data_IF_853510468578
#
_entry.id   IF_853510468578
#
_cell.length_a   1.000
_cell.length_b   1.000
_cell.length_c   1.000
_cell.angle_alpha   90.00
_cell.angle_beta   90.00
_cell.angle_gamma   90.00
#
_symmetry.space_group_name_H-M   'P 1'
#
loop_
_entity.id
_entity.type
_entity.pdbx_description
1 polymer ?
#
# COMPACT_ATOMS: atom_id res chain seq x y z
N UNK A 1 -16.46 -6.30 -14.46
CA UNK A 1 -17.04 -6.17 -15.30
C UNK A 1 -15.75 -6.45 -16.89
N UNK A 2 -15.88 -6.93 -17.41
CA UNK A 2 -14.77 -6.95 -19.16
C UNK A 2 -14.91 -5.92 -19.59
N UNK A 3 -14.12 -5.13 -19.92
CA UNK A 3 -14.04 -3.61 -20.93
C UNK A 3 -13.31 -4.25 -22.07
N UNK A 4 -14.06 -4.21 -23.22
CA UNK A 4 -14.04 -4.33 -24.89
C UNK A 4 -13.28 -3.85 -25.44
N UNK A 5 -11.94 -4.25 -25.83
CA UNK A 5 -10.79 -3.53 -26.45
C UNK A 5 -11.71 -2.15 -27.38
N UNK A 6 -11.17 -1.15 -27.16
CA UNK A 6 -11.60 -0.19 -28.29
C UNK A 6 -10.21 -0.12 -28.93
N UNK A 7 -10.65 -0.92 -30.45
CA UNK A 7 -9.22 -0.69 -31.34
C UNK A 7 -8.57 0.38 -31.69
N UNK A 8 -7.18 0.40 -31.12
CA UNK A 8 -6.03 1.53 -31.32
C UNK A 8 -5.74 1.80 -29.20
N UNK A 9 -5.93 1.40 -28.91
CA UNK A 9 -5.28 1.65 -27.27
C UNK A 9 -4.25 0.62 -26.75
N UNK A 10 -2.52 0.83 -27.23
CA UNK A 10 -1.82 -0.17 -27.03
C UNK A 10 -1.85 -0.28 -25.26
N UNK A 11 -2.54 0.43 -24.40
CA UNK A 11 -2.47 0.49 -23.05
C UNK A 11 -3.63 -0.37 -22.18
N UNK A 12 -4.05 -1.19 -22.92
CA UNK A 12 -5.04 -2.40 -22.30
C UNK A 12 -5.38 -3.34 -22.87
N UNK A 13 -4.71 -4.65 -21.42
CA UNK A 13 -4.57 -5.73 -21.77
C UNK A 13 -6.42 -6.11 -22.05
N UNK A 14 -6.33 -7.92 -22.18
CA UNK A 14 -7.32 -8.42 -23.06
C UNK A 14 -8.01 -9.00 -21.63
N UNK A 15 -7.32 -9.34 -20.93
CA UNK A 15 -7.60 -9.62 -19.09
C UNK A 15 -7.48 -8.74 -18.37
N UNK A 16 -8.05 -7.11 -18.34
CA UNK A 16 -8.42 -6.47 -17.04
C UNK A 16 -9.73 -6.61 -16.74
N UNK A 17 -9.39 -6.72 -15.39
CA UNK A 17 -10.62 -6.36 -14.90
C UNK A 17 -10.32 -5.14 -13.68
N UNK A 18 -11.13 -3.98 -14.19
CA UNK A 18 -11.04 -2.76 -13.56
C UNK A 18 -11.75 -2.96 -12.51
N UNK A 19 -10.91 -2.11 -11.34
CA UNK A 19 -11.67 -1.64 -9.95
C UNK A 19 -12.93 -0.73 -10.59
N UNK A 20 -13.50 -1.23 -9.22
CA UNK A 20 -14.88 -0.17 -9.51
C UNK A 20 -14.74 1.54 -9.72
N UNK A 21 -15.33 2.48 -10.20
CA UNK A 21 -14.52 3.83 -10.23
C UNK A 21 -14.77 4.41 -8.20
N UNK A 22 -15.51 3.75 -7.56
CA UNK A 22 -16.10 3.91 -6.35
C UNK A 22 -15.29 2.59 -5.54
N UNK A 23 -14.21 2.21 -5.63
CA UNK A 23 -13.04 1.39 -5.55
C UNK A 23 -12.36 2.43 -4.49
N UNK A 24 -11.92 2.11 -3.23
CA UNK A 24 -11.12 2.98 -2.08
C UNK A 24 -10.24 2.13 -1.73
N UNK A 25 -9.73 1.56 -2.74
CA UNK A 25 -7.94 1.02 -2.43
C UNK A 25 -7.16 1.97 -1.69
N UNK A 26 -6.16 1.38 -1.44
CA UNK A 26 -4.37 2.44 -0.76
C UNK A 26 -4.49 3.40 -2.02
N UNK A 27 -4.40 2.82 -3.61
CA UNK A 27 -4.23 3.63 -4.48
C UNK A 27 -4.96 4.95 -4.56
N UNK A 28 -5.91 4.37 -4.51
CA UNK A 28 -7.64 6.18 -4.76
C UNK A 28 -7.66 6.37 -3.91
N UNK A 29 -7.16 6.05 -2.38
CA UNK A 29 -7.41 6.52 -1.09
C UNK A 29 -6.10 7.97 -1.33
N UNK A 30 -4.91 7.40 -1.80
CA UNK A 30 -3.82 8.24 -1.94
C UNK A 30 -3.74 9.15 -2.62
N UNK A 31 -4.65 9.01 -3.96
CA UNK A 31 -4.44 10.30 -5.71
C UNK A 31 -5.58 10.66 -4.74
N UNK A 32 -6.76 10.57 -4.23
CA UNK A 32 -7.60 11.49 -3.71
C UNK A 32 -7.03 12.79 -2.55
N UNK A 33 -6.42 12.16 -1.15
CA UNK A 33 -5.74 13.00 -0.51
C UNK A 33 -4.67 14.10 -1.18
N UNK A 34 -3.87 13.68 -2.09
CA UNK A 34 -2.93 14.61 -2.66
C UNK A 34 -3.70 15.60 -4.10
N UNK A 35 -4.39 15.05 -4.41
CA UNK A 35 -4.72 16.42 -5.16
C UNK A 35 -6.67 17.16 -4.61
N UNK A 36 -6.82 16.99 -3.16
CA UNK A 36 -7.56 17.66 -2.52
C UNK A 36 -6.76 18.21 -1.94
N UNK A 37 -5.22 18.21 -1.73
CA UNK A 37 -4.46 19.51 -1.60
C UNK A 37 -3.57 20.57 -2.07
N UNK A 38 -3.64 19.69 -3.46
CA UNK A 38 -2.79 20.47 -4.53
C UNK A 38 -3.70 21.64 -5.40
N UNK A 39 -3.08 22.43 -4.99
CA UNK A 39 -3.93 23.95 -5.73
C UNK A 39 -4.55 23.05 -7.15
N UNK A 40 -5.79 23.52 -7.27
CA UNK A 40 -6.47 23.07 -7.78
C UNK A 40 -6.01 23.38 -9.64
N UNK A 41 -5.89 24.65 -9.90
CA UNK A 41 -5.65 25.36 -11.44
C UNK A 41 -3.96 24.60 -11.66
N UNK A 42 -3.12 24.14 -10.64
CA UNK A 42 -2.06 23.51 -11.18
C UNK A 42 -2.19 21.75 -11.53
N UNK A 43 -2.92 21.41 -10.48
CA UNK A 43 -3.40 19.75 -10.59
C UNK A 43 -4.02 19.75 -11.96
N UNK A 44 -5.09 20.54 -12.67
CA UNK A 44 -5.77 20.37 -13.91
C UNK A 44 -4.82 20.66 -15.40
N UNK A 45 -3.88 21.08 -14.98
CA UNK A 45 -2.78 21.66 -15.75
C UNK A 45 -1.84 20.63 -16.16
N UNK A 46 -1.71 19.35 -15.44
CA UNK A 46 -1.47 18.30 -16.14
C UNK A 46 -2.46 17.44 -15.99
N UNK A 47 -2.08 16.24 -17.03
CA UNK A 47 -2.96 14.70 -17.17
C UNK A 47 -2.21 13.97 -15.41
N UNK A 48 -2.31 13.98 -14.51
CA UNK A 48 -1.96 12.75 -13.67
C UNK A 48 -3.08 11.53 -14.03
N UNK A 49 -1.89 10.23 -14.18
CA UNK A 49 -2.21 9.11 -14.51
C UNK A 49 -2.28 8.25 -13.23
N UNK A 50 -3.02 7.83 -12.67
CA UNK A 50 -3.06 6.57 -11.86
C UNK A 50 -2.58 5.33 -12.36
N UNK A 51 -1.64 4.62 -12.22
CA UNK A 51 -1.46 3.17 -12.68
C UNK A 51 -1.27 3.40 -14.11
N UNK A 52 -2.43 3.57 -14.55
CA UNK A 52 -3.17 2.13 -15.61
C UNK A 52 -3.26 3.79 -16.52
N UNK A 53 -2.67 3.50 -17.73
CA UNK A 53 -3.21 4.79 -19.15
C UNK A 53 -4.60 3.99 -19.47
N UNK A 54 -5.84 4.83 -19.34
CA UNK A 54 -6.77 4.59 -20.20
C UNK A 54 -6.97 5.77 -21.58
N UNK A 55 -6.29 6.40 -21.84
CA UNK A 55 -6.34 7.44 -22.46
C UNK A 55 -5.55 8.49 -22.38
N UNK A 56 -4.82 9.27 -23.83
CA UNK A 56 -4.20 10.18 -23.41
C UNK A 56 -4.76 12.17 -23.54
N UNK A 57 -5.01 12.66 -23.08
CA UNK A 57 -4.93 14.23 -23.05
C UNK A 57 -4.49 15.10 -23.41
N UNK A 58 -4.58 15.87 -24.86
CA UNK A 58 -3.97 17.03 -24.84
C UNK A 58 -3.16 17.86 -23.74
N UNK A 59 -2.18 17.66 -22.70
CA UNK A 59 -2.24 18.06 -21.62
C UNK A 59 -0.24 17.61 -21.23
N UNK A 60 0.61 18.17 -20.44
CA UNK A 60 1.53 17.45 -20.02
C UNK A 60 1.01 17.04 -18.92
N UNK A 61 1.78 15.22 -19.24
CA UNK A 61 1.73 14.16 -18.48
C UNK A 61 2.51 13.83 -17.81
N UNK A 62 1.43 13.19 -16.49
CA UNK A 62 2.59 12.84 -15.06
C UNK A 62 1.81 11.02 -14.72
N UNK A 63 2.78 10.21 -15.13
CA UNK A 63 2.46 8.92 -14.54
C UNK A 63 2.70 8.68 -13.25
N UNK A 64 1.68 8.38 -12.13
CA UNK A 64 1.93 7.85 -10.98
C UNK A 64 1.66 6.20 -10.73
N UNK A 65 2.62 5.90 -10.42
CA UNK A 65 2.84 4.02 -9.92
C UNK A 65 2.09 3.96 -8.94
N UNK A 66 1.33 3.12 -8.65
CA UNK A 66 1.16 1.97 -7.93
C UNK A 66 1.42 0.20 -8.10
N UNK A 67 1.17 -0.32 -8.97
CA UNK A 67 1.57 -1.63 -9.40
C UNK A 67 2.48 -1.74 -9.68
N UNK A 68 2.69 -2.97 -9.98
CA UNK A 68 4.66 -3.37 -10.22
C UNK A 68 5.21 -2.94 -11.38
N UNK A 69 6.47 -3.44 -11.85
CA UNK A 69 7.00 -3.28 -12.88
C UNK A 69 6.41 -4.27 -14.04
N UNK A 70 6.18 -5.26 -13.36
CA UNK A 70 5.59 -6.75 -13.91
C UNK A 70 4.35 -6.57 -14.31
N UNK A 71 3.11 -6.14 -14.05
CA UNK A 71 1.75 -5.97 -14.09
C UNK A 71 1.78 -5.58 -15.92
N UNK A 72 0.74 -6.19 -16.55
CA UNK A 72 0.87 -6.30 -17.96
C UNK A 72 0.18 -5.05 -18.67
N UNK A 73 -0.47 -3.82 -17.98
CA UNK A 73 -0.71 -3.08 -18.03
C UNK A 73 0.27 -1.77 -18.21
N UNK A 74 1.73 -2.14 -17.69
CA UNK A 74 2.89 -1.32 -18.10
C UNK A 74 3.94 -1.30 -18.84
N UNK A 75 3.47 -2.54 -19.47
CA UNK A 75 4.54 -3.45 -20.48
C UNK A 75 4.95 -2.20 -21.51
N UNK A 76 3.93 -1.01 -22.06
CA UNK A 76 4.51 -0.40 -23.24
C UNK A 76 5.19 0.19 -22.71
N UNK A 77 6.14 0.75 -21.55
CA UNK A 77 6.98 1.28 -21.06
C UNK A 77 8.25 1.02 -21.98
N UNK A 78 8.43 -0.53 -22.19
CA UNK A 78 9.57 -0.77 -22.32
C UNK A 78 10.18 0.12 -23.90
N UNK A 79 9.23 0.42 -24.27
CA UNK A 79 9.48 1.14 -25.57
C UNK A 79 9.54 2.91 -25.26
N UNK A 80 10.83 3.16 -25.69
CA UNK A 80 11.06 4.49 -25.44
C UNK A 80 10.01 5.62 -25.59
N UNK A 81 9.65 5.28 -26.99
CA UNK A 81 8.61 6.70 -27.95
C UNK A 81 7.44 6.66 -26.74
N UNK A 82 6.94 5.25 -25.94
CA UNK A 82 6.13 5.06 -24.89
C UNK A 82 6.18 6.26 -23.53
N UNK A 83 7.51 6.15 -23.24
CA UNK A 83 8.18 6.97 -22.28
C UNK A 83 7.90 8.20 -22.73
N UNK A 84 8.30 8.74 -23.44
CA UNK A 84 8.55 10.12 -24.04
C UNK A 84 7.49 10.79 -24.40
N UNK A 85 6.38 10.14 -24.36
CA UNK A 85 4.88 10.78 -24.12
C UNK A 85 4.79 11.13 -22.76
N UNK A 86 5.57 11.02 -21.37
CA UNK A 86 5.23 11.84 -20.00
C UNK A 86 6.36 12.34 -19.47
N UNK A 87 6.04 13.57 -18.79
CA UNK A 87 6.91 14.43 -18.26
C UNK A 87 7.36 14.53 -17.06
N UNK A 88 7.21 13.21 -16.17
CA UNK A 88 7.74 12.70 -15.22
C UNK A 88 7.00 11.05 -14.86
N UNK A 89 7.84 10.06 -14.37
CA UNK A 89 7.38 8.87 -13.65
C UNK A 89 7.49 9.19 -11.99
N UNK A 90 6.17 9.07 -11.27
CA UNK A 90 6.33 8.88 -9.87
C UNK A 90 5.92 7.91 -8.98
N UNK A 91 6.57 7.44 -8.11
CA UNK A 91 7.08 5.90 -7.81
C UNK A 91 6.33 6.51 -6.15
N UNK A 92 5.84 5.45 -6.02
CA UNK A 92 5.85 5.36 -4.34
C UNK A 92 6.90 4.88 -3.33
N UNK A 93 8.22 4.13 -4.13
CA UNK A 93 9.40 3.82 -3.14
C UNK A 93 10.43 3.86 -4.24
N UNK A 94 11.23 3.54 -3.57
CA UNK A 94 12.90 3.24 -3.95
C UNK A 94 12.75 2.15 -4.90
N UNK A 95 12.34 1.55 -3.88
CA UNK A 95 12.56 -0.27 -4.18
C UNK A 95 11.80 0.11 -5.81
N UNK A 96 10.21 0.45 -5.68
CA UNK A 96 9.69 0.53 -6.80
C UNK A 96 10.20 0.95 -8.14
N UNK A 97 10.88 2.40 -8.07
CA UNK A 97 11.77 3.04 -8.95
C UNK A 97 12.46 2.23 -9.70
N UNK A 98 13.70 1.40 -8.40
CA UNK A 98 14.43 0.02 -9.70
C UNK A 98 14.04 -0.52 -9.89
N UNK A 99 12.86 -1.26 -9.27
CA UNK A 99 12.44 -2.22 -9.91
C UNK A 99 11.82 -2.23 -11.52
N UNK A 100 11.33 -0.73 -12.13
CA UNK A 100 10.39 -0.27 -13.06
C UNK A 100 12.13 -0.04 -14.04
N UNK A 101 13.00 0.85 -13.19
CA UNK A 101 14.20 1.29 -14.13
C UNK A 101 14.66 -0.41 -14.47
N UNK A 102 14.92 -1.59 -13.53
CA UNK A 102 15.88 -3.15 -14.29
C UNK A 102 14.94 -3.63 -15.05
N UNK A 103 13.54 -3.52 -15.12
CA UNK A 103 12.71 -3.94 -15.96
C UNK A 103 11.91 -3.70 -17.19
N UNK A 104 11.91 -2.13 -17.07
CA UNK A 104 11.58 -1.25 -18.13
C UNK A 104 12.29 -0.57 -18.91
N UNK A 105 13.41 -0.01 -18.30
CA UNK A 105 13.91 0.71 -18.79
C UNK A 105 13.92 2.10 -18.42
N UNK A 106 12.66 2.84 -17.92
CA UNK A 106 12.27 3.88 -16.96
C UNK A 106 14.14 4.74 -16.03
N UNK A 107 13.66 5.86 -17.34
CA UNK A 107 15.03 6.88 -16.91
C UNK A 107 15.02 7.44 -15.45
N UNK A 108 15.64 7.39 -14.58
CA UNK A 108 16.22 8.19 -13.26
C UNK A 108 16.10 9.67 -13.54
N UNK A 109 16.07 10.14 -14.45
CA UNK A 109 16.10 11.68 -14.95
C UNK A 109 14.73 12.24 -15.17
N UNK A 110 13.69 11.35 -15.63
CA UNK A 110 12.44 11.35 -15.59
C UNK A 110 11.26 10.70 -14.53
N UNK A 111 12.46 10.49 -13.21
CA UNK A 111 11.76 9.94 -11.99
C UNK A 111 11.70 10.85 -10.92
N UNK A 112 10.71 10.49 -10.29
CA UNK A 112 10.40 10.96 -8.97
C UNK A 112 10.20 10.03 -7.77
N UNK A 113 10.30 9.82 -6.68
CA UNK A 113 9.83 9.10 -5.54
C UNK A 113 9.45 10.12 -4.96
N UNK A 114 7.80 10.19 -4.48
CA UNK A 114 6.93 10.54 -3.78
C UNK A 114 6.64 9.56 -2.60
N UNK A 115 6.35 9.37 -2.01
CA UNK A 115 6.04 8.43 -1.20
C UNK A 115 4.46 8.27 -0.95
N UNK A 116 4.22 7.03 -0.60
CA UNK A 116 2.50 7.22 -0.15
C UNK A 116 2.45 7.83 1.45
N UNK A 117 1.45 8.70 1.19
CA UNK A 117 1.46 9.10 2.46
C UNK A 117 0.03 8.82 3.37
N UNK A 118 -0.11 9.41 4.41
CA UNK A 118 -1.29 9.52 5.88
C UNK A 118 -2.04 10.59 6.06
N UNK A 119 -3.15 10.76 6.86
CA UNK A 119 -3.39 11.31 7.66
C UNK A 119 -2.82 10.99 8.90
N UNK A 120 -1.86 11.41 9.72
CA UNK A 120 -1.37 10.57 10.82
C UNK A 120 -2.47 10.40 11.95
N UNK A 121 -2.42 9.22 12.56
CA UNK A 121 -2.95 8.50 13.41
C UNK A 121 -3.28 9.65 14.81
N UNK A 122 -4.13 10.26 15.53
CA UNK A 122 -4.33 10.69 17.07
C UNK A 122 -3.40 9.97 17.59
N UNK A 123 -2.16 10.62 18.48
CA UNK A 123 -1.68 10.10 19.79
C UNK A 123 -3.15 9.50 20.91
N UNK A 124 -2.67 8.09 21.21
CA UNK A 124 -3.48 7.57 21.95
C UNK A 124 -2.86 6.63 23.17
N UNK A 125 -3.04 5.83 23.78
CA UNK A 125 -2.48 4.84 24.21
C UNK A 125 -3.38 3.81 24.10
N UNK A 126 -2.83 2.34 23.78
CA UNK A 126 -3.37 1.27 23.95
C UNK A 126 -3.71 0.43 25.15
N UNK A 127 -5.03 -0.23 24.82
CA UNK A 127 -5.30 -0.59 26.37
C UNK A 127 -4.24 -1.42 27.01
N UNK A 128 -4.30 -1.78 28.12
CA UNK A 128 -3.24 -2.45 29.09
C UNK A 128 -4.25 -3.72 29.71
N UNK A 129 -5.42 -3.53 29.77
CA UNK A 129 -6.07 -4.64 30.22
C UNK A 129 -7.04 -5.21 28.97
N UNK A 130 -7.39 -6.80 29.39
CA UNK A 130 -7.65 -7.59 28.46
C UNK A 130 -6.52 -7.93 27.15
N UNK A 131 -7.03 -8.65 26.26
CA UNK A 131 -6.49 -9.18 25.36
C UNK A 131 -5.66 -8.60 24.17
N UNK A 132 -4.06 -9.20 24.09
CA UNK A 132 -3.77 -8.80 22.90
C UNK A 132 -3.95 -8.56 21.69
N UNK A 133 -4.21 -7.20 21.03
CA UNK A 133 -5.29 -7.43 19.48
C UNK A 133 -3.76 -7.45 18.68
N UNK A 134 -4.30 -8.10 17.72
CA UNK A 134 -4.19 -8.15 16.47
C UNK A 134 -4.63 -7.93 15.65
N UNK A 135 -4.43 -7.45 14.63
CA UNK A 135 -5.01 -7.01 13.00
C UNK A 135 -4.39 -7.06 11.70
N UNK A 136 -5.16 -7.37 11.12
CA UNK A 136 -4.75 -7.86 9.18
C UNK A 136 -5.73 -7.19 8.59
N UNK A 137 -5.31 -6.28 8.09
CA UNK A 137 -5.77 -5.25 6.92
C UNK A 137 -5.38 -5.84 5.64
N UNK A 138 -5.45 -6.23 4.51
CA UNK A 138 -5.13 -6.31 3.08
C UNK A 138 -6.10 -8.00 2.58
N UNK A 139 -6.14 -7.41 1.32
CA UNK A 139 -6.91 -8.58 0.52
C UNK A 139 -6.38 -10.10 0.81
N UNK A 140 -7.82 -11.38 0.30
CA UNK A 140 -7.06 -12.56 1.27
C UNK A 140 -5.68 -12.91 0.39
N UNK A 141 -5.85 -12.97 -0.84
CA UNK A 141 -4.26 -13.81 -1.48
C UNK A 141 -3.04 -13.22 -0.66
N UNK A 142 -2.69 -11.73 -0.09
CA UNK A 142 -1.53 -11.92 0.35
C UNK A 142 -1.23 -11.95 1.56
N UNK A 143 -1.76 -13.43 1.61
CA UNK A 143 -1.01 -14.51 3.35
C UNK A 143 -2.38 -14.30 4.24
N UNK A 144 -3.68 -14.36 3.84
CA UNK A 144 -4.52 -14.71 5.22
C UNK A 144 -4.45 -16.19 5.57
N UNK A 145 -4.43 -16.97 4.56
CA UNK A 145 -3.98 -18.80 5.20
C UNK A 145 -3.29 -18.64 5.71
N UNK A 146 -2.06 -18.29 5.69
CA UNK A 146 -0.57 -18.18 6.48
C UNK A 146 -1.15 -17.51 7.42
N UNK A 147 -1.94 -16.64 7.68
CA UNK A 147 -1.83 -16.01 9.22
C UNK A 147 -3.10 -16.85 10.26
N UNK A 148 -4.18 -17.33 9.59
CA UNK A 148 -5.42 -18.28 10.04
C UNK A 148 -4.65 -19.57 10.54
N UNK A 149 -4.00 -19.96 10.05
CA UNK A 149 -3.06 -21.00 9.81
C UNK A 149 -1.79 -20.93 10.51
N UNK A 150 -1.28 -20.05 11.37
CA UNK A 150 -0.27 -19.84 12.37
C UNK A 150 -1.18 -19.99 13.33
N UNK A 151 -2.05 -18.73 13.63
CA UNK A 151 -3.31 -18.21 14.60
C UNK A 151 -3.83 -19.64 15.22
N UNK A 152 -3.90 -20.54 14.88
CA UNK A 152 -4.69 -21.66 14.89
C UNK A 152 -3.62 -22.67 15.57
N UNK A 153 -2.78 -23.03 14.76
CA UNK A 153 -1.49 -23.65 15.19
C UNK A 153 -0.31 -22.95 16.39
N UNK A 154 -0.60 -21.65 17.13
CA UNK A 154 -0.09 -21.31 18.25
C UNK A 154 -0.92 -21.79 19.57
N UNK A 155 -2.31 -21.92 19.10
CA UNK A 155 -3.30 -21.82 20.42
C UNK A 155 -3.07 -20.75 21.28
N UNK A 156 -3.23 -19.35 21.22
CA UNK A 156 -2.59 -18.33 22.04
C UNK A 156 -3.69 -17.80 22.96
N UNK A 157 -3.33 -18.00 24.09
CA UNK A 157 -4.29 -17.39 25.37
C UNK A 157 -4.10 -15.27 25.28
N UNK A 158 -5.80 -15.28 25.59
CA UNK A 158 -5.59 -13.74 25.69
C UNK A 158 -5.18 -13.20 24.92
N UNK A 159 -5.52 -13.63 23.30
CA UNK A 159 -4.99 -12.81 22.11
C UNK A 159 -6.58 -12.97 21.25
N UNK A 160 -6.38 -11.83 20.83
CA UNK A 160 -7.65 -11.83 19.52
C UNK A 160 -7.13 -11.46 18.36
N UNK A 161 -8.47 -11.66 17.26
CA UNK A 161 -7.35 -11.18 15.70
C UNK A 161 -8.77 -10.26 15.16
N UNK A 162 -8.23 -9.26 14.71
CA UNK A 162 -9.30 -8.79 13.86
C UNK A 162 -9.15 -9.16 12.40
N UNK A 163 -9.88 -8.93 11.28
CA UNK A 163 -9.79 -9.66 9.86
C UNK A 163 -10.72 -8.55 9.46
N UNK A 164 -9.69 -7.88 8.62
CA UNK A 164 -10.03 -6.94 7.40
C UNK A 164 -10.18 -7.13 6.21
N UNK A 165 -10.34 -7.96 5.35
CA UNK A 165 -10.39 -8.83 4.64
C UNK A 165 -11.24 -9.11 3.34
N UNK A 166 -11.44 -8.54 2.22
CA UNK A 166 -12.15 -8.78 0.98
C UNK A 166 -11.78 -7.97 -0.16
N UNK A 167 -12.12 -8.50 -1.43
CA UNK A 167 -11.99 -7.97 -2.54
C UNK A 167 -13.08 -6.78 -3.02
N UNK A 168 -13.69 -6.47 -1.67
CA UNK A 168 -15.26 -5.60 -2.56
C UNK A 168 -14.82 -3.89 -2.32
N UNK A 169 -13.69 -4.06 -1.74
CA UNK A 169 -12.57 -3.01 -1.32
C UNK A 169 -12.34 -2.41 -2.71
N UNK A 170 -12.25 -3.21 -4.04
CA UNK A 170 -12.28 -2.98 -5.63
C UNK A 170 -13.43 -2.75 -6.30
N UNK A 171 -14.91 -3.69 -5.41
CA UNK A 171 -15.52 -3.95 -6.27
C UNK A 171 -15.41 -5.06 -7.06
N UNK A 172 -14.54 -6.11 -6.51
CA UNK A 172 -14.86 -7.09 -7.23
C UNK A 172 -15.52 -8.27 -6.36
N UNK A 173 -16.61 -8.24 -5.81
CA UNK A 173 -17.40 -8.98 -5.07
C UNK A 173 -17.46 -10.87 -5.53
N UNK A 174 -17.35 -10.78 -6.82
CA UNK A 174 -17.39 -12.09 -7.15
C UNK A 174 -15.59 -12.85 -7.08
N UNK A 175 -14.66 -12.12 -7.16
CA UNK A 175 -13.37 -12.75 -6.45
C UNK A 175 -13.66 -13.35 -5.30
N UNK A 176 -14.12 -12.64 -4.36
CA UNK A 176 -14.58 -12.99 -2.81
C UNK A 176 -14.82 -14.24 -2.56
N UNK A 177 -15.51 -15.16 -3.91
CA UNK A 177 -16.05 -16.58 -3.62
C UNK A 177 -15.14 -17.72 -4.13
N UNK A 178 -13.87 -16.91 -4.69
CA UNK A 178 -12.55 -18.03 -4.59
C UNK A 178 -12.08 -18.40 -3.12
N UNK A 179 -12.62 -17.44 -1.75
CA UNK A 179 -12.11 -17.53 -0.50
C UNK A 179 -12.96 -17.25 0.37
N UNK A 180 -14.37 -17.55 0.13
CA UNK A 180 -15.31 -18.41 0.56
C UNK A 180 -15.11 -19.51 1.93
N UNK A 181 -14.12 -20.32 1.96
CA UNK A 181 -13.68 -21.60 2.45
C UNK A 181 -12.59 -20.62 3.82
N UNK A 182 -11.95 -19.63 3.12
CA UNK A 182 -11.01 -19.16 3.84
C UNK A 182 -11.98 -18.08 4.58
N UNK A 183 -12.67 -17.68 4.52
CA UNK A 183 -13.10 -16.60 5.18
C UNK A 183 -14.20 -17.60 6.34
N UNK A 184 -14.66 -18.54 5.84
CA UNK A 184 -15.49 -19.45 7.09
C UNK A 184 -14.55 -20.03 8.03
N UNK A 185 -13.57 -20.52 7.49
CA UNK A 185 -12.17 -20.82 8.34
C UNK A 185 -12.11 -20.04 9.63
N UNK A 186 -11.75 -18.61 9.07
CA UNK A 186 -11.37 -17.60 10.01
C UNK A 186 -12.79 -16.84 11.00
N UNK A 187 -13.91 -17.07 10.41
CA UNK A 187 -15.66 -16.98 11.38
C UNK A 187 -15.53 -18.21 12.51
N UNK A 188 -15.21 -19.46 11.79
CA UNK A 188 -15.40 -20.31 12.89
C UNK A 188 -13.88 -20.77 13.76
N UNK A 189 -12.84 -19.84 13.95
CA UNK A 189 -11.76 -20.04 14.74
C UNK A 189 -11.84 -18.99 15.64
N UNK A 190 -12.24 -19.75 16.78
CA UNK A 190 -12.03 -19.00 18.28
C UNK A 190 -11.24 -17.93 18.59
N UNK A 191 -11.62 -16.13 18.73
CA UNK A 191 -11.18 -15.28 18.80
C UNK A 191 -10.68 -14.40 17.82
N UNK A 192 -11.31 -15.28 16.59
CA UNK A 192 -11.24 -13.96 14.98
C UNK A 192 -12.15 -13.45 14.98
N UNK A 193 -12.18 -12.20 15.00
CA UNK A 193 -13.57 -11.33 14.68
C UNK A 193 -13.10 -10.79 12.72
N UNK A 194 -13.70 -11.33 11.93
CA UNK A 194 -14.06 -11.37 10.32
C UNK A 194 -14.81 -9.91 9.99
N UNK A 195 -14.41 -8.99 9.56
CA UNK A 195 -15.33 -7.68 9.31
C UNK A 195 -15.25 -7.85 7.81
N UNK A 196 -14.71 -8.34 6.94
CA UNK A 196 -14.99 -8.38 5.71
C UNK A 196 -14.51 -6.72 5.07
N UNK A 197 -14.54 -5.98 4.35
CA UNK A 197 -14.32 -4.53 4.02
C UNK A 197 -14.96 -3.95 4.72
N UNK A 198 -14.16 -2.95 5.64
CA UNK A 198 -14.95 -1.80 5.81
C UNK A 198 -14.07 -0.32 5.51
N UNK A 199 -14.97 1.13 5.62
CA UNK A 199 -14.36 1.56 5.56
C UNK A 199 -12.82 2.04 6.33
N UNK A 200 -11.98 3.20 5.81
CA UNK A 200 -10.62 3.43 6.32
C UNK A 200 -10.43 4.19 7.39
N UNK A 201 -11.53 4.94 7.42
CA UNK A 201 -11.63 5.68 9.01
C UNK A 201 -12.32 4.40 9.84
N UNK A 202 -12.89 3.26 9.89
CA UNK A 202 -13.04 2.65 10.76
C UNK A 202 -11.71 1.57 11.07
N UNK A 203 -11.15 1.36 9.80
CA UNK A 203 -10.00 0.51 10.22
C UNK A 203 -8.80 1.41 11.17
N UNK A 204 -8.61 2.58 10.73
CA UNK A 204 -7.57 3.37 11.78
C UNK A 204 -8.40 3.66 12.74
N UNK A 205 -9.92 3.79 13.02
CA UNK A 205 -10.25 3.98 14.81
C UNK A 205 -9.82 2.36 15.35
N UNK A 206 -9.96 1.04 14.57
CA UNK A 206 -9.46 0.29 15.01
C UNK A 206 -8.25 -0.05 15.23
N UNK A 207 -7.27 0.43 14.47
CA UNK A 207 -6.30 0.58 14.52
C UNK A 207 -5.38 1.37 16.16
N UNK A 208 -5.99 2.00 16.47
CA UNK A 208 -5.30 2.67 17.57
C UNK A 208 -6.12 1.82 19.31
N UNK A 209 -7.07 0.99 18.89
CA UNK A 209 -6.67 -0.75 20.04
C UNK A 209 -6.05 -1.52 19.83
N UNK A 210 -5.37 -1.78 18.38
CA UNK A 210 -4.88 -2.87 18.23
C UNK A 210 -3.15 -2.79 18.44
N UNK A 211 -2.62 -3.69 18.71
CA UNK A 211 -1.75 -4.06 19.57
C UNK A 211 -0.48 -4.14 18.47
N UNK A 212 -0.36 -5.18 17.36
CA UNK A 212 0.08 -5.77 16.44
C UNK A 212 -0.63 -6.18 15.08
N UNK A 213 -0.21 -5.27 14.49
CA UNK A 213 -0.23 -5.85 12.75
C UNK A 213 0.55 -7.08 12.30
N UNK A 214 -0.45 -8.17 12.19
CA UNK A 214 -0.09 -9.37 11.90
C UNK A 214 -0.32 -9.59 10.36
N UNK A 215 0.96 -9.07 9.75
CA UNK A 215 1.12 -9.04 8.30
C UNK A 215 2.27 -10.27 7.30
N UNK A 216 1.99 -11.79 7.21
CA UNK A 216 2.63 -12.36 6.45
C UNK A 216 2.48 -12.62 5.21
N UNK A 217 2.59 -11.31 4.32
CA UNK A 217 2.50 -11.05 3.36
C UNK A 217 3.46 -12.57 1.70
N UNK A 218 2.47 -12.14 1.19
CA UNK A 218 3.10 -13.13 0.22
C UNK A 218 3.04 -12.17 -0.87
N UNK A 219 2.74 -11.36 -1.25
CA UNK A 219 2.94 -10.45 -2.28
C UNK A 219 3.64 -8.95 -2.37
N UNK A 220 4.05 -8.85 -3.59
CA UNK A 220 5.63 -7.67 -3.76
C UNK A 220 4.51 -6.41 -3.75
N UNK A 221 4.88 -5.76 -2.79
CA UNK A 221 3.97 -4.60 -2.65
C UNK A 221 4.69 -3.74 -3.04
N UNK A 222 4.08 -2.32 -3.53
CA UNK A 222 5.24 -1.09 -3.77
C UNK A 222 5.13 -0.09 -2.32
N UNK A 223 4.39 -0.13 -1.59
CA UNK A 223 4.10 0.87 -0.68
C UNK A 223 3.62 0.41 0.91
N UNK A 224 2.82 -0.56 0.69
CA UNK A 224 1.98 -1.10 2.14
C UNK A 224 1.53 -0.37 2.81
N UNK A 225 0.27 0.85 2.80
CA UNK A 225 -0.21 1.92 3.65
C UNK A 225 -0.98 1.82 4.51
N UNK A 226 -0.88 -0.13 4.88
CA UNK A 226 -1.41 -0.72 5.71
C UNK A 226 -0.70 -0.67 7.13
N UNK A 227 0.84 -0.81 6.62
CA UNK A 227 2.11 -1.18 7.30
C UNK A 227 2.44 0.37 8.40
N UNK A 228 2.32 1.47 7.21
CA UNK A 228 2.52 3.18 7.18
C UNK A 228 1.13 3.84 8.78
N UNK A 229 -0.24 3.13 7.99
CA UNK A 229 -0.80 3.57 8.96
C UNK A 229 -0.66 2.73 10.42
N UNK A 230 -0.60 1.23 10.66
CA UNK A 230 -0.35 0.60 11.63
C UNK A 230 0.81 1.41 12.46
N UNK A 231 1.77 1.83 11.40
CA UNK A 231 3.29 2.37 12.41
C UNK A 231 3.21 3.55 13.04
N UNK A 232 1.89 4.43 12.50
CA UNK A 232 1.53 5.82 12.69
C UNK A 232 0.63 5.43 14.32
N UNK A 233 -0.13 4.87 14.49
CA UNK A 233 -1.32 4.07 15.35
C UNK A 233 -0.26 3.37 16.42
N UNK A 234 1.08 3.38 16.43
CA UNK A 234 1.77 2.96 17.83
C UNK A 234 2.18 1.18 17.51
N UNK A 235 1.58 0.61 16.42
CA UNK A 235 1.47 -0.56 16.29
C UNK A 235 2.86 -1.64 15.96
N UNK A 236 2.97 -2.69 17.15
CA UNK A 236 3.95 -3.46 16.01
C UNK A 236 3.44 -4.17 14.95
N UNK A 237 4.42 -4.15 14.22
CA UNK A 237 3.99 -4.82 12.59
C UNK A 237 5.11 -6.41 12.73
N UNK A 238 4.29 -7.32 12.43
CA UNK A 238 5.50 -8.63 12.06
C UNK A 238 5.15 -8.92 11.06
N UNK A 239 5.92 -8.71 9.49
CA UNK A 239 5.80 -9.04 8.19
C UNK A 239 7.50 -9.62 7.50
N UNK A 240 7.17 -10.19 6.94
CA UNK A 240 8.58 -10.52 5.65
C UNK A 240 9.38 -9.36 5.12
N UNK A 241 10.77 -9.80 5.10
CA UNK A 241 11.39 -9.29 4.63
C UNK A 241 10.75 -9.26 3.15
N UNK A 242 9.89 -8.70 2.43
CA UNK A 242 9.65 -9.08 0.97
C UNK A 242 9.55 -7.47 0.50
N UNK A 243 9.95 -7.76 -0.91
CA UNK A 243 9.47 -6.10 -1.70
C UNK A 243 9.75 -4.81 -0.59
N UNK A 244 8.95 -3.94 -1.26
CA UNK A 244 8.98 -2.89 -0.59
C UNK A 244 9.02 -2.69 1.63
N UNK A 245 8.41 -3.84 1.86
CA UNK A 245 8.41 -3.79 3.20
C UNK A 245 9.33 -3.41 3.94
N UNK A 246 11.05 -3.81 4.05
CA UNK A 246 12.22 -3.51 4.39
C UNK A 246 12.09 -1.69 3.76
N UNK A 247 11.75 -1.39 2.97
CA UNK A 247 12.13 0.33 3.08
C UNK A 247 10.98 0.78 3.63
N UNK A 248 9.14 0.33 3.61
CA UNK A 248 8.34 1.28 4.46
C UNK A 248 8.35 0.92 5.89
N UNK A 249 9.10 -0.10 6.73
CA UNK A 249 9.00 -0.59 7.46
C UNK A 249 10.24 0.18 8.53
N UNK A 250 11.52 0.59 7.56
CA UNK A 250 12.56 1.15 8.41
C UNK A 250 12.97 0.98 9.63
N UNK A 251 13.12 -0.59 9.45
CA UNK A 251 14.04 -1.21 10.58
C UNK A 251 12.80 -1.26 11.88
N UNK A 252 11.73 -0.61 11.51
CA UNK A 252 10.98 -0.96 13.03
C UNK A 252 10.45 -2.48 13.52
N UNK A 253 9.93 -2.76 11.83
CA UNK A 253 9.20 -3.93 12.23
C UNK A 253 9.70 -5.31 12.79
N UNK A 254 9.22 -6.55 13.55
CA UNK A 254 9.45 -7.22 13.62
C UNK A 254 9.58 -7.96 12.33
N UNK A 255 10.47 -8.23 11.85
CA UNK A 255 10.71 -9.05 10.13
C UNK A 255 11.61 -10.09 10.10
N UNK A 256 11.08 -11.41 9.38
CA UNK A 256 11.45 -12.45 9.00
C UNK A 256 11.86 -12.67 7.57
N UNK A 257 12.63 -13.32 7.46
CA UNK A 257 12.96 -13.81 6.10
C UNK A 257 12.16 -14.86 5.27
N UNK A 258 11.75 -13.85 4.13
CA UNK A 258 11.07 -14.75 3.31
C UNK A 258 10.92 -15.60 2.96
N UNK A 259 10.09 -16.42 2.78
CA UNK A 259 10.17 -17.84 1.73
C UNK A 259 9.24 -17.99 0.81
N UNK A 260 9.29 -18.64 -0.38
CA UNK A 260 8.55 -19.53 -0.81
C UNK A 260 7.36 -20.66 -0.34
N UNK A 261 8.00 -21.67 0.52
CA UNK A 261 7.51 -22.60 1.15
C UNK A 261 6.41 -22.26 1.87
N UNK A 262 4.88 -21.93 1.81
CA UNK A 262 4.12 -21.79 2.35
C UNK A 262 4.51 -22.31 4.28
N UNK A 263 4.70 -23.51 4.03
CA UNK A 263 4.61 -24.11 5.57
C UNK A 263 5.96 -23.32 6.17
N UNK A 264 7.13 -23.38 6.17
CA UNK A 264 8.21 -22.79 6.34
C UNK A 264 7.71 -21.19 6.77
N UNK A 265 7.04 -20.50 5.38
CA UNK A 265 6.67 -19.36 5.77
C UNK A 265 6.18 -18.84 7.29
N UNK A 266 4.91 -20.03 7.23
CA UNK A 266 3.98 -19.67 8.46
C UNK A 266 4.66 -20.21 9.80
N UNK A 267 5.28 -20.95 9.34
CA UNK A 267 6.18 -20.91 10.65
C UNK A 267 7.43 -20.44 11.50
N UNK A 268 7.93 -19.30 10.21
CA UNK A 268 8.77 -17.91 10.76
C UNK A 268 8.45 -17.16 11.39
N UNK A 269 6.68 -16.91 10.70
CA UNK A 269 6.12 -15.96 10.53
C UNK A 269 5.40 -16.21 12.25
N UNK A 270 4.77 -17.27 12.54
CA UNK A 270 4.40 -17.94 14.07
C UNK A 270 5.58 -17.86 14.89
N UNK A 271 6.41 -17.63 14.79
CA UNK A 271 7.55 -17.61 15.58
C UNK A 271 8.25 -16.54 16.03
N UNK A 272 8.06 -15.26 15.01
CA UNK A 272 8.07 -13.69 15.33
C UNK A 272 6.75 -13.50 15.71
N UNK A 273 5.62 -13.66 15.85
CA UNK A 273 4.41 -13.35 15.99
C UNK A 273 4.17 -13.10 17.55
N UNK A 274 4.54 -14.96 17.93
CA UNK A 274 4.39 -15.13 19.70
C UNK A 274 5.57 -14.24 19.79
N UNK A 275 7.08 -13.83 19.62
CA UNK A 275 7.64 -13.12 20.70
C UNK A 275 7.44 -11.53 20.45
N UNK A 276 6.93 -11.21 19.38
CA UNK A 276 6.47 -9.90 19.53
C UNK A 276 4.91 -9.91 20.27
N UNK A 277 4.06 -10.66 20.56
CA UNK A 277 2.84 -11.03 21.50
C UNK A 277 3.89 -11.20 22.65
N UNK A 278 4.74 -12.19 23.12
CA UNK A 278 5.14 -12.03 24.80
C UNK A 278 5.87 -10.64 25.19
N UNK A 279 6.73 -9.94 24.48
CA UNK A 279 7.18 -8.45 24.63
C UNK A 279 6.93 -7.68 24.06
N UNK A 280 5.53 -7.59 24.02
CA UNK A 280 4.56 -6.01 23.58
C UNK A 280 4.51 -5.41 24.83
N UNK A 281 4.49 -5.81 26.15
CA UNK A 281 4.34 -4.62 27.27
C UNK A 281 5.93 -4.23 27.37
N UNK A 282 7.27 -5.00 27.11
CA UNK A 282 8.38 -4.66 27.54
C UNK A 282 8.76 -2.97 27.56
N UNK A 283 9.37 -2.54 28.51
CA UNK A 283 9.69 -0.53 28.04
C UNK A 283 10.61 -0.36 27.17
N UNK A 284 11.45 -1.22 26.74
CA UNK A 284 12.19 -1.19 25.13
C UNK A 284 11.42 -1.33 24.21
N UNK A 285 10.32 -2.03 23.82
CA UNK A 285 9.68 -1.81 22.85
C UNK A 285 8.18 -0.87 22.73
N UNK A 286 8.09 -0.54 23.83
CA UNK A 286 7.30 0.55 24.61
C UNK A 286 7.77 2.30 23.89
N UNK A 287 8.94 1.78 24.09
CA UNK A 287 9.65 3.26 23.84
C UNK A 287 10.21 3.25 22.64
N UNK A 288 10.51 2.63 21.80
CA UNK A 288 10.61 1.80 20.20
C UNK A 288 9.20 2.65 19.55
N UNK A 289 8.24 2.07 20.19
CA UNK A 289 6.86 2.10 19.48
C UNK A 289 6.62 4.21 19.20
N UNK A 290 6.58 4.73 20.59
CA UNK A 290 6.66 6.46 20.88
C UNK A 290 7.75 6.76 19.99
N UNK A 291 8.91 6.48 19.57
CA UNK A 291 9.72 6.74 18.69
C UNK A 291 9.41 6.66 17.21
N UNK A 292 9.08 5.24 16.19
CA UNK A 292 8.27 4.57 15.21
C UNK A 292 7.09 5.60 14.90
N UNK A 293 6.34 6.22 15.77
CA UNK A 293 4.91 6.62 15.66
C UNK A 293 5.70 8.69 15.23
N UNK A 294 6.58 8.82 15.70
CA UNK A 294 7.00 10.01 15.83
C UNK A 294 7.77 9.90 14.43
N UNK A 295 8.31 9.17 13.93
CA UNK A 295 9.55 9.07 12.61
C UNK A 295 7.64 8.76 11.17
N UNK A 296 7.01 8.11 11.41
CA UNK A 296 5.81 7.69 10.46
C UNK A 296 4.85 9.10 10.17
N UNK A 297 4.54 9.66 11.30
CA UNK A 297 3.95 10.78 11.60
C UNK A 297 4.45 11.77 10.35
N UNK A 298 5.88 12.18 11.28
CA UNK A 298 6.77 13.16 10.06
C UNK A 298 7.33 12.67 8.88
N UNK A 299 7.60 11.49 8.62
CA UNK A 299 8.24 11.26 7.09
C UNK A 299 7.04 10.25 6.20
N UNK A 300 5.56 10.30 6.42
CA UNK A 300 4.29 10.16 5.76
C UNK A 300 3.27 10.66 5.58
N UNK A 301 3.58 12.17 6.71
CA UNK A 301 2.50 13.05 6.16
C UNK A 301 1.95 13.33 4.94
N UNK A 302 0.36 13.36 4.75
CA UNK A 302 0.02 13.87 3.78
C UNK A 302 0.23 15.42 3.40
N UNK A 303 0.35 15.95 4.20
CA UNK A 303 0.74 17.54 4.54
C UNK A 303 1.62 18.10 3.20
N UNK A 304 2.83 17.35 3.91
CA UNK A 304 4.59 17.21 3.39
C UNK A 304 4.43 16.53 2.27
N UNK A 305 3.83 15.17 2.19
CA UNK A 305 4.01 15.04 0.57
C UNK A 305 3.12 16.14 -0.65
N UNK A 306 1.66 16.61 0.02
CA UNK A 306 1.17 16.98 -0.93
C UNK A 306 1.90 18.48 -1.45
N UNK A 307 2.86 19.07 -0.28
CA UNK A 307 3.90 20.06 -1.07
C UNK A 307 4.79 19.59 -1.65
N UNK A 308 5.39 18.81 -1.66
CA UNK A 308 6.31 17.91 -2.84
C UNK A 308 5.75 18.06 -3.93
N UNK A 309 4.51 17.34 -4.21
CA UNK A 309 3.64 17.52 -5.54
C UNK A 309 3.68 18.82 -6.17
N UNK A 310 3.53 19.42 -5.28
CA UNK A 310 2.94 21.32 -5.22
C UNK A 310 4.36 21.49 -6.05
N UNK A 311 5.62 21.49 -5.51
CA UNK A 311 6.45 21.82 -6.19
C UNK A 311 6.99 21.43 -7.19
N UNK A 312 7.24 20.09 -7.35
CA UNK A 312 7.27 19.29 -8.50
C UNK A 312 6.48 19.52 -9.70
N UNK A 313 5.07 19.60 -9.46
CA UNK A 313 4.03 20.01 -10.76
C UNK A 313 4.59 21.61 -11.36
N UNK A 314 4.81 22.45 -10.08
CA UNK A 314 5.01 23.96 -10.26
C UNK A 314 6.07 24.32 -10.86
N UNK A 315 7.61 22.94 -11.07
CA UNK A 315 8.48 22.97 -11.66
C UNK A 315 8.64 22.93 -13.12
N UNK A 316 8.25 21.76 -13.46
CA UNK A 316 7.47 21.05 -14.42
C UNK A 316 6.52 22.24 -15.90
N UNK A 317 5.82 22.62 -14.92
CA UNK A 317 5.35 23.40 -15.16
C UNK A 317 6.10 25.16 -15.89
N UNK A 318 6.55 25.58 -15.39
CA UNK A 318 7.47 26.67 -14.86
C UNK A 318 9.19 26.32 -16.32
N UNK A 319 9.39 25.33 -16.54
CA UNK A 319 10.39 24.82 -17.06
C UNK A 319 9.62 24.33 -19.16
N UNK A 320 7.93 23.92 -18.68
CA UNK A 320 7.21 23.97 -19.92
C UNK A 320 7.58 25.42 -20.74
N UNK A 321 6.81 26.44 -19.72
CA UNK A 321 6.70 27.73 -20.10
C UNK A 321 7.64 28.00 -20.84
N UNK A 322 8.89 27.94 -20.12
CA UNK A 322 10.26 28.94 -20.42
C UNK A 322 10.78 28.26 -21.76
N UNK A 323 10.57 26.69 -22.12
CA UNK A 323 10.88 26.27 -23.32
C UNK A 323 9.67 27.22 -24.71
N UNK A 324 8.34 27.28 -24.49
CA UNK A 324 8.02 27.70 -25.36
C UNK A 324 8.24 28.77 -25.50
N UNK A 325 8.42 30.10 -24.35
CA UNK A 325 8.98 31.49 -24.83
C UNK A 325 10.47 31.36 -25.59
N UNK A 326 11.29 30.58 -25.62
CA UNK A 326 12.54 30.74 -26.61
C UNK A 326 12.11 30.23 -27.21
N UNK A 327 10.96 28.96 -27.82
CA UNK A 327 10.77 28.81 -29.15
C UNK A 327 10.16 29.74 -30.11
N UNK A 328 9.66 30.97 -29.44
CA UNK A 328 8.27 31.77 -29.81
C UNK A 328 9.48 32.87 -30.59
#
# INVERSE_FOLDING_TARGET
MKRKREEGLPYISEDVVEASKNAKGGSELIYGRVKDRVPEDLWNYFQVILSRVRELEDKPRILWFQDTSRDPEVQFLKNKESRDKFERFVFPSDWSLEKYHLDLGIEYEKSVVLKNAIVPIPTHSKPKEGPIRLAYISTPHRGLDVLIGAFRALKLENVELDIYSSFKIYGWEEKDKEFDKLYQICRDTPNVNYHGSVPNDEIRTALQQTHILAYPNTYQETACISAIEAMSAGCVVVCPNLAVLPETCANFAWMYGFVQDKTEHARKFAYVLKDAIDNFWEPSVQAGLGFQKQYYDMHYDIETTAKQWEMMLQTIKNNIERSKEQKS
#
